data_IF_031893139223
#
_entry.id   IF_031893139223
#
_cell.length_a   1.000
_cell.length_b   1.000
_cell.length_c   1.000
_cell.angle_alpha   90.00
_cell.angle_beta   90.00
_cell.angle_gamma   90.00
#
_symmetry.space_group_name_H-M   'P 1'
#
loop_
_entity.id
_entity.type
_entity.pdbx_description
1 polymer ?
#
# COMPACT_ATOMS: atom_id res chain seq x y z
N UNK A 1 25.63 3.52 -0.15
CA UNK A 1 26.29 4.48 0.56
C UNK A 1 25.95 4.26 2.17
N UNK A 2 26.57 3.50 2.28
CA UNK A 2 26.52 3.21 4.12
C UNK A 2 26.33 4.64 5.21
N UNK A 3 25.05 4.27 5.35
CA UNK A 3 25.02 5.75 6.63
C UNK A 3 25.63 4.78 7.86
N UNK A 4 27.06 5.50 8.48
CA UNK A 4 27.30 5.13 9.84
C UNK A 4 26.31 6.07 10.29
N UNK A 5 25.65 5.28 11.26
CA UNK A 5 25.17 6.31 12.55
C UNK A 5 25.89 7.11 12.90
N UNK A 6 25.67 8.35 12.41
CA UNK A 6 25.86 9.94 12.72
C UNK A 6 26.05 10.26 14.38
N UNK A 7 26.95 10.52 15.06
CA UNK A 7 26.87 10.63 16.01
C UNK A 7 26.14 11.71 16.51
N UNK A 8 25.27 12.43 17.67
CA UNK A 8 24.45 13.46 17.56
C UNK A 8 25.11 14.37 17.79
N UNK A 9 24.87 15.41 17.27
CA UNK A 9 26.26 17.09 17.74
C UNK A 9 25.99 17.62 18.67
N UNK A 10 25.24 17.16 19.80
CA UNK A 10 25.66 17.66 20.62
C UNK A 10 26.11 17.04 21.77
N UNK A 11 25.73 15.45 21.52
CA UNK A 11 26.29 14.40 22.24
C UNK A 11 26.68 13.34 21.62
N UNK A 12 28.54 12.96 21.69
CA UNK A 12 29.25 12.17 20.72
C UNK A 12 29.19 11.32 21.24
N UNK A 13 28.89 10.89 22.30
CA UNK A 13 28.65 9.16 22.91
C UNK A 13 27.12 8.47 22.85
N UNK A 14 26.41 9.86 21.37
CA UNK A 14 24.83 8.70 21.82
C UNK A 14 24.91 9.30 20.20
N UNK A 15 24.06 7.63 19.52
CA UNK A 15 23.47 7.88 17.92
C UNK A 15 22.72 8.94 17.80
N UNK A 16 22.77 9.36 16.57
CA UNK A 16 21.91 10.29 16.12
C UNK A 16 20.87 9.26 15.67
N UNK A 17 19.87 9.79 15.89
CA UNK A 17 18.56 8.81 15.73
C UNK A 17 17.59 9.59 14.38
N UNK A 18 17.88 11.11 14.44
CA UNK A 18 17.09 12.02 13.28
C UNK A 18 17.63 12.98 13.08
N UNK A 19 17.31 13.92 12.06
CA UNK A 19 17.72 15.27 11.70
C UNK A 19 17.16 16.23 11.58
N UNK A 20 17.48 17.17 12.42
CA UNK A 20 17.01 18.17 12.38
C UNK A 20 16.31 18.64 10.99
N UNK A 21 14.97 19.30 10.74
CA UNK A 21 14.62 19.90 9.39
C UNK A 21 14.91 21.07 9.07
N UNK A 22 15.25 21.81 9.88
CA UNK A 22 15.64 23.23 9.44
C UNK A 22 17.56 23.42 9.13
N UNK A 23 18.14 22.77 9.83
CA UNK A 23 19.69 22.86 9.89
C UNK A 23 20.09 21.76 9.29
N UNK A 24 19.26 20.47 9.34
CA UNK A 24 19.94 19.00 8.49
C UNK A 24 21.45 18.55 9.44
N UNK A 25 21.49 19.05 10.35
CA UNK A 25 22.63 18.63 11.76
C UNK A 25 22.05 17.07 12.59
N UNK A 26 22.44 16.31 12.93
CA UNK A 26 22.08 14.88 13.34
C UNK A 26 21.81 14.84 15.21
N UNK A 27 20.65 14.83 15.21
CA UNK A 27 19.98 14.76 16.64
C UNK A 27 19.88 13.24 17.35
N UNK A 28 20.29 13.13 18.69
CA UNK A 28 19.36 11.63 19.13
C UNK A 28 18.60 12.09 19.89
N UNK A 29 17.54 11.16 20.49
CA UNK A 29 16.15 11.13 20.68
C UNK A 29 16.24 11.94 22.22
N UNK A 30 17.03 12.26 22.78
CA UNK A 30 16.68 13.17 23.89
C UNK A 30 17.30 14.44 23.40
N UNK A 31 17.83 14.77 22.43
CA UNK A 31 17.73 16.43 21.72
C UNK A 31 16.58 16.37 20.99
N UNK A 32 15.82 15.70 20.59
CA UNK A 32 14.45 15.87 19.67
C UNK A 32 13.96 16.46 19.76
N UNK A 33 13.15 17.39 19.72
CA UNK A 33 12.07 18.35 19.87
C UNK A 33 11.36 18.70 18.35
N UNK A 34 9.95 18.28 18.87
CA UNK A 34 8.63 18.39 17.73
C UNK A 34 7.98 19.65 17.73
N UNK A 35 7.88 20.21 16.48
CA UNK A 35 6.65 21.36 16.19
C UNK A 35 5.63 20.49 16.15
N UNK A 36 4.58 21.37 16.53
CA UNK A 36 3.17 21.19 16.57
C UNK A 36 2.63 20.49 15.43
N UNK A 37 3.17 21.15 14.27
CA UNK A 37 3.33 20.32 12.75
C UNK A 37 4.13 18.97 12.58
N UNK A 38 4.72 18.72 13.47
CA UNK A 38 5.21 17.31 13.79
C UNK A 38 6.86 17.77 12.57
N UNK A 39 7.29 18.92 13.05
CA UNK A 39 8.93 18.60 12.02
C UNK A 39 10.01 19.04 12.80
N UNK A 40 10.56 17.55 12.66
CA UNK A 40 11.81 17.88 13.87
C UNK A 40 12.67 18.87 13.66
N UNK A 41 13.19 19.31 14.96
CA UNK A 41 14.28 20.17 15.57
C UNK A 41 15.24 19.59 16.59
N UNK A 42 16.27 19.99 16.07
CA UNK A 42 16.98 20.79 17.33
C UNK A 42 17.10 21.36 18.42
N UNK A 43 17.84 21.55 19.71
CA UNK A 43 17.11 22.24 20.67
C UNK A 43 17.35 23.99 20.42
N UNK A 44 18.30 24.60 19.27
CA UNK A 44 18.52 25.63 19.18
C UNK A 44 17.25 25.94 18.22
N UNK A 45 16.75 25.24 17.40
CA UNK A 45 15.57 25.93 16.42
C UNK A 45 14.21 25.62 17.03
N UNK A 46 14.52 25.02 17.86
CA UNK A 46 13.33 24.67 18.94
C UNK A 46 13.03 25.89 19.63
N UNK A 47 13.93 26.66 20.42
CA UNK A 47 14.24 27.88 21.31
C UNK A 47 14.07 28.88 20.15
N UNK A 48 14.16 28.95 19.24
CA UNK A 48 13.83 29.78 18.32
C UNK A 48 11.96 30.09 18.14
N UNK A 49 11.89 28.95 17.87
CA UNK A 49 10.22 28.67 17.80
C UNK A 49 9.35 29.03 18.28
N UNK A 50 9.94 28.81 20.31
CA UNK A 50 9.40 29.01 21.32
C UNK A 50 9.78 30.55 21.78
N UNK A 51 10.71 31.01 21.08
CA UNK A 51 10.98 32.48 20.88
C UNK A 51 9.67 33.47 20.46
N UNK A 52 9.83 33.10 18.78
CA UNK A 52 8.35 33.27 18.19
C UNK A 52 7.34 33.00 19.09
N UNK A 53 7.18 32.24 19.95
CA UNK A 53 5.39 32.50 20.33
C UNK A 53 4.70 30.80 19.66
N UNK A 54 5.33 29.99 18.97
CA UNK A 54 5.38 28.76 18.72
C UNK A 54 5.42 27.89 19.99
N UNK A 55 4.11 26.65 19.39
CA UNK A 55 3.99 25.80 20.47
C UNK A 55 5.39 24.54 20.17
N UNK A 56 6.25 24.38 20.50
CA UNK A 56 7.30 22.73 20.29
C UNK A 56 6.87 22.17 21.66
N UNK A 57 7.19 20.79 20.97
CA UNK A 57 6.82 19.44 22.58
C UNK A 57 8.44 19.20 22.72
N UNK A 58 8.55 18.92 23.97
CA UNK A 58 10.02 18.87 24.22
C UNK A 58 10.22 17.01 24.81
N UNK A 59 11.61 16.63 24.44
CA UNK A 59 12.06 15.29 24.57
C UNK A 59 11.48 14.40 25.85
N UNK A 60 11.35 15.08 26.98
CA UNK A 60 10.64 14.75 28.12
C UNK A 60 9.09 14.22 27.66
N UNK A 61 8.48 14.16 26.63
CA UNK A 61 6.77 13.64 26.46
C UNK A 61 7.29 12.27 25.70
N UNK A 62 8.26 12.13 25.52
CA UNK A 62 8.21 10.78 24.59
C UNK A 62 9.88 10.21 25.05
N UNK A 63 9.81 10.18 26.35
CA UNK A 63 10.98 9.51 26.78
C UNK A 63 11.31 7.90 26.75
N UNK A 64 10.06 7.46 26.62
CA UNK A 64 9.74 6.09 26.87
C UNK A 64 10.35 5.33 25.53
N UNK A 65 10.50 5.89 24.19
CA UNK A 65 10.75 6.01 23.09
C UNK A 65 12.20 6.15 22.60
N UNK A 66 12.86 7.14 23.54
CA UNK A 66 14.24 7.53 23.37
C UNK A 66 15.31 6.57 23.69
N UNK A 67 15.29 5.50 24.74
CA UNK A 67 15.74 4.06 24.62
C UNK A 67 16.23 3.47 23.33
N UNK A 68 14.30 2.71 22.86
CA UNK A 68 14.33 2.09 22.00
C UNK A 68 15.04 2.71 20.59
N UNK A 69 14.57 3.77 20.58
CA UNK A 69 14.61 4.53 19.33
C UNK A 69 16.63 4.79 19.10
N UNK A 70 17.22 4.96 20.33
CA UNK A 70 19.06 5.16 20.37
C UNK A 70 19.24 3.64 20.14
N UNK A 71 18.63 2.44 20.96
CA UNK A 71 19.32 1.31 20.21
C UNK A 71 19.05 0.84 19.39
N UNK A 72 17.80 1.18 18.30
CA UNK A 72 17.43 1.04 16.76
C UNK A 72 18.77 1.16 15.69
N UNK A 73 19.25 2.93 15.99
CA UNK A 73 19.94 3.19 15.43
C UNK A 73 21.35 3.03 16.02
N UNK A 74 21.76 2.69 17.20
CA UNK A 74 22.91 1.94 17.32
C UNK A 74 23.36 0.86 16.78
N UNK A 75 22.12 0.08 16.14
CA UNK A 75 22.33 -1.74 15.83
C UNK A 75 22.83 -0.95 14.63
N UNK A 76 24.03 -2.14 14.19
CA UNK A 76 25.43 -1.91 12.88
C UNK A 76 23.91 -2.48 11.79
N UNK A 77 24.23 -2.17 10.83
CA UNK A 77 23.71 -2.15 9.36
C UNK A 77 23.79 -3.78 9.33
N UNK A 78 22.56 -4.44 9.26
CA UNK A 78 22.09 -5.77 9.36
C UNK A 78 23.39 -6.12 7.93
N UNK A 79 23.27 -7.73 7.85
CA UNK A 79 24.36 -8.01 6.95
C UNK A 79 23.41 -8.31 5.92
N UNK A 80 24.23 -8.56 4.44
CA UNK A 80 23.41 -8.29 3.41
C UNK A 80 21.79 -9.00 2.95
N UNK A 81 20.79 -8.71 3.43
CA UNK A 81 19.37 -9.37 3.91
C UNK A 81 19.13 -9.53 2.20
N UNK A 82 18.49 -10.99 2.23
CA UNK A 82 18.06 -11.30 0.63
C UNK A 82 17.35 -10.54 0.03
N UNK A 83 16.32 -9.71 0.48
CA UNK A 83 15.83 -8.44 0.26
C UNK A 83 15.85 -7.50 1.11
N UNK A 84 15.98 -6.24 0.22
CA UNK A 84 16.53 -4.59 0.64
C UNK A 84 15.72 -3.42 0.31
N UNK A 85 14.37 -3.45 0.83
CA UNK A 85 13.54 -2.72 0.33
C UNK A 85 12.93 -1.68 0.73
N UNK A 86 12.24 -0.23 0.58
CA UNK A 86 12.28 0.80 1.24
C UNK A 86 10.39 0.47 1.63
N UNK A 87 9.23 1.38 1.24
CA UNK A 87 7.98 1.37 1.37
C UNK A 87 7.55 1.08 0.29
N UNK A 88 8.02 1.62 -0.56
CA UNK A 88 7.59 1.72 -2.04
C UNK A 88 8.12 0.23 -2.71
N UNK A 89 9.44 -0.57 -2.57
CA UNK A 89 9.64 -1.77 -2.76
C UNK A 89 8.90 -3.13 -2.36
N UNK A 90 8.60 -2.47 -0.51
CA UNK A 90 7.41 -3.67 -0.01
C UNK A 90 6.26 -3.65 -0.63
N UNK A 91 5.70 -2.00 -0.83
CA UNK A 91 4.18 -2.27 -1.45
C UNK A 91 4.33 -2.82 -2.85
N UNK A 92 5.18 -2.40 -3.45
CA UNK A 92 5.45 -3.44 -4.58
C UNK A 92 5.12 -5.07 -4.89
N UNK A 93 5.91 -5.07 -3.65
CA UNK A 93 6.19 -7.06 -3.71
C UNK A 93 4.66 -7.35 -3.49
N UNK A 94 4.29 -6.65 -1.94
CA UNK A 94 2.84 -7.14 -1.36
C UNK A 94 1.95 -7.08 -2.40
N UNK A 95 1.74 -5.65 -3.42
CA UNK A 95 0.86 -5.92 -4.48
C UNK A 95 1.14 -7.25 -5.70
N UNK A 96 2.19 -7.54 -6.06
CA UNK A 96 2.73 -8.58 -6.93
C UNK A 96 2.13 -10.02 -5.82
N UNK A 97 2.92 -10.41 -4.86
CA UNK A 97 2.20 -11.19 -3.86
C UNK A 97 0.32 -11.92 -3.78
N UNK A 98 -0.33 -10.38 -3.72
CA UNK A 98 -1.22 -10.85 -3.42
C UNK A 98 -2.49 -10.70 -5.13
N UNK A 99 -1.49 -10.36 -5.67
CA UNK A 99 -2.48 -10.06 -7.10
C UNK A 99 -2.04 -12.07 -8.14
N UNK A 100 -1.22 -12.64 -7.31
CA UNK A 100 -0.72 -13.96 -7.69
C UNK A 100 -1.38 -14.83 -6.71
N UNK A 101 -1.84 -14.18 -5.64
CA UNK A 101 -2.71 -15.25 -4.77
C UNK A 101 -4.11 -15.30 -5.45
N UNK A 102 -4.48 -13.92 -5.76
CA UNK A 102 -5.72 -13.74 -6.52
C UNK A 102 -6.00 -14.27 -7.82
N UNK A 103 -5.02 -14.56 -8.73
CA UNK A 103 -4.90 -15.34 -10.36
C UNK A 103 -5.15 -17.09 -9.38
N UNK A 104 -4.43 -17.24 -8.62
CA UNK A 104 -4.25 -18.82 -8.60
C UNK A 104 -5.59 -18.82 -7.54
N UNK A 105 -6.29 -18.28 -6.65
CA UNK A 105 -7.22 -18.84 -5.85
C UNK A 105 -8.71 -18.45 -6.84
N UNK A 106 -8.85 -18.58 -8.09
CA UNK A 106 -9.67 -19.13 -9.31
C UNK A 106 -10.93 -18.06 -8.88
N UNK A 107 -10.49 -16.72 -8.56
CA UNK A 107 -11.50 -15.72 -7.22
C UNK A 107 -12.69 -16.56 -6.20
N UNK A 108 -12.34 -17.46 -6.00
CA UNK A 108 -12.60 -18.00 -4.49
C UNK A 108 -12.15 -17.25 -3.49
N UNK A 109 -13.16 -16.54 -2.50
CA UNK A 109 -12.83 -16.51 -1.79
C UNK A 109 -12.39 -15.64 -0.98
N UNK A 110 -11.89 -14.52 -2.06
CA UNK A 110 -10.87 -13.24 -1.74
C UNK A 110 -11.34 -12.15 -2.16
N UNK A 111 -12.52 -11.55 -2.39
CA UNK A 111 -12.78 -10.17 -3.33
C UNK A 111 -12.67 -8.99 -3.53
N UNK A 112 -11.87 -8.62 -2.08
CA UNK A 112 -11.04 -7.94 -1.62
C UNK A 112 -9.35 -7.64 -1.91
N UNK A 113 -8.73 -8.80 -2.63
CA UNK A 113 -7.58 -9.20 -2.43
C UNK A 113 -7.12 -8.84 -3.98
N UNK A 114 -7.83 -8.75 -5.23
CA UNK A 114 -7.28 -8.68 -6.58
C UNK A 114 -7.61 -6.61 -6.77
N UNK A 115 -8.72 -5.96 -6.19
CA UNK A 115 -8.99 -4.88 -5.93
C UNK A 115 -7.59 -4.11 -4.91
N UNK A 116 -6.92 -4.74 -3.99
CA UNK A 116 -6.18 -4.46 -3.12
C UNK A 116 -4.72 -4.97 -3.72
N UNK A 117 -4.32 -5.82 -4.46
CA UNK A 117 -3.51 -5.65 -5.54
C UNK A 117 -3.21 -5.22 -6.62
N UNK A 118 -4.06 -4.42 -7.17
CA UNK A 118 -4.86 -3.75 -8.31
C UNK A 118 -3.95 -2.18 -7.53
N UNK A 119 -4.93 -1.72 -6.32
CA UNK A 119 -4.52 -0.46 -5.88
C UNK A 119 -3.36 0.12 -5.21
N UNK A 120 -2.88 -1.31 -4.69
CA UNK A 120 -1.79 -1.02 -4.53
C UNK A 120 -0.22 -1.14 -5.41
N UNK A 121 -0.59 -1.94 -6.55
CA UNK A 121 0.14 -2.30 -7.93
C UNK A 121 0.52 -1.15 -8.38
N UNK A 122 -0.80 -0.15 -8.36
CA UNK A 122 -0.89 1.42 -8.91
C UNK A 122 0.12 2.65 -8.31
N UNK A 123 -0.16 2.48 -7.27
CA UNK A 123 0.67 3.57 -5.87
C UNK A 123 2.15 3.08 -6.17
N UNK A 124 2.35 1.91 -6.29
CA UNK A 124 3.83 1.54 -5.97
C UNK A 124 4.16 1.57 -7.20
N UNK A 125 3.58 1.26 -8.64
CA UNK A 125 3.96 2.15 -9.84
C UNK A 125 4.56 3.53 -10.04
N UNK A 126 3.70 4.23 -9.39
CA UNK A 126 3.73 5.64 -10.00
C UNK A 126 5.04 6.28 -8.59
N UNK A 127 5.02 5.95 -7.90
CA UNK A 127 5.89 5.91 -6.68
C UNK A 127 7.33 5.18 -7.21
N UNK A 128 7.43 4.21 -8.29
CA UNK A 128 8.70 3.15 -8.64
C UNK A 128 10.27 4.20 -8.37
N UNK A 129 10.34 5.40 -8.97
CA UNK A 129 11.31 6.49 -8.67
C UNK A 129 11.74 6.83 -7.55
N UNK A 130 11.02 6.17 -6.48
CA UNK A 130 11.76 6.33 -5.34
C UNK A 130 12.19 4.94 -4.50
N UNK A 131 12.12 3.71 -5.30
CA UNK A 131 12.23 2.78 -4.70
C UNK A 131 14.03 2.63 -4.76
N UNK A 132 14.64 1.86 -3.73
CA UNK A 132 15.93 1.23 -3.89
C UNK A 132 16.25 0.82 -4.97
N UNK A 133 15.39 -0.36 -6.05
CA UNK A 133 15.81 -0.58 -7.07
C UNK A 133 13.89 -0.23 -8.07
N UNK A 134 14.29 0.07 -8.61
CA UNK A 134 13.03 1.15 -9.74
C UNK A 134 12.64 0.01 -10.35
N UNK A 135 13.74 -0.57 -11.12
CA UNK A 135 13.45 -1.31 -12.14
C UNK A 135 12.87 -3.03 -11.43
N UNK A 136 13.27 -3.64 -10.25
CA UNK A 136 12.69 -4.55 -9.43
C UNK A 136 10.80 -4.04 -8.75
N UNK A 137 11.14 -2.51 -8.14
CA UNK A 137 9.77 -1.69 -8.08
C UNK A 137 8.76 -1.91 -9.10
N UNK A 138 9.39 -1.56 -10.69
CA UNK A 138 8.48 -1.62 -12.01
C UNK A 138 8.14 -3.36 -11.80
N UNK A 139 8.51 -4.02 -12.40
CA UNK A 139 8.22 -5.46 -12.19
C UNK A 139 6.91 -5.98 -11.44
N UNK A 140 7.25 -5.86 -9.94
CA UNK A 140 6.73 -6.07 -9.17
C UNK A 140 5.35 -5.42 -9.09
N UNK A 141 5.00 -4.12 -9.46
CA UNK A 141 4.60 -3.54 -9.12
C UNK A 141 3.30 -3.99 -10.74
N UNK A 142 3.84 -4.22 -11.91
CA UNK A 142 2.99 -4.88 -13.08
C UNK A 142 3.00 -5.95 -12.74
N UNK A 143 3.25 -6.90 -12.25
CA UNK A 143 2.19 -7.85 -11.47
C UNK A 143 1.46 -7.97 -10.81
N UNK A 144 1.36 -7.29 -9.88
CA UNK A 144 0.00 -6.74 -9.19
C UNK A 144 -0.88 -6.13 -10.15
N UNK A 145 -0.84 -5.10 -10.44
CA UNK A 145 -1.54 -4.29 -11.75
C UNK A 145 -2.25 -5.23 -12.31
N UNK A 146 -1.32 -6.52 -13.09
CA UNK A 146 -1.55 -7.49 -14.06
C UNK A 146 -2.98 -8.52 -13.51
N UNK A 147 -2.34 -8.91 -12.24
CA UNK A 147 -3.50 -9.86 -11.78
C UNK A 147 -4.50 -9.15 -10.75
N UNK A 148 -4.40 -8.01 -10.84
CA UNK A 148 -5.78 -7.48 -10.22
C UNK A 148 -6.65 -7.02 -11.43
N UNK A 149 -5.91 -6.45 -12.58
CA UNK A 149 -6.81 -5.73 -13.92
C UNK A 149 -7.08 -7.44 -14.09
N UNK A 150 -6.51 -8.78 -14.74
CA UNK A 150 -7.19 -10.28 -14.91
C UNK A 150 -8.52 -10.56 -14.00
N UNK A 151 -8.40 -10.31 -13.22
CA UNK A 151 -9.96 -10.64 -12.26
C UNK A 151 -10.84 -9.44 -12.73
N UNK A 152 -10.60 -8.19 -12.98
CA UNK A 152 -11.94 -7.13 -13.24
C UNK A 152 -12.14 -7.84 -14.78
N UNK A 153 -11.43 -7.80 -15.99
CA UNK A 153 -11.80 -8.51 -16.99
C UNK A 153 -12.54 -9.75 -17.05
N UNK A 154 -11.99 -10.75 -15.90
CA UNK A 154 -12.93 -12.00 -15.52
C UNK A 154 -13.95 -11.52 -15.44
N UNK A 155 -14.21 -11.24 -14.50
CA UNK A 155 -15.80 -10.40 -13.71
C UNK A 155 -16.74 -9.70 -14.74
N UNK A 156 -15.98 -9.18 -15.60
CA UNK A 156 -16.86 -8.32 -16.79
C UNK A 156 -17.30 -9.12 -18.08
N UNK A 157 -16.58 -10.28 -18.23
CA UNK A 157 -16.29 -10.92 -19.28
C UNK A 157 -17.43 -12.16 -18.89
N UNK A 158 -17.85 -12.31 -17.47
CA UNK A 158 -18.85 -13.20 -17.11
C UNK A 158 -20.14 -12.70 -17.17
N UNK A 159 -19.83 -11.42 -16.39
CA UNK A 159 -21.52 -10.72 -16.14
C UNK A 159 -21.59 -10.83 -18.22
N UNK A 160 -21.11 -9.99 -19.20
CA UNK A 160 -21.30 -9.91 -20.51
C UNK A 160 -21.78 -11.45 -20.81
N UNK A 161 -20.76 -12.56 -20.33
CA UNK A 161 -21.68 -13.98 -20.80
C UNK A 161 -22.83 -14.29 -20.09
N UNK A 162 -23.13 -14.05 -18.62
CA UNK A 162 -24.37 -14.16 -17.83
C UNK A 162 -25.54 -12.94 -19.35
N UNK A 163 -25.92 -11.94 -19.49
CA UNK A 163 -26.46 -11.28 -19.78
C UNK A 163 -26.64 -11.66 -21.31
N UNK A 164 -25.51 -12.17 -22.04
CA UNK A 164 -25.47 -12.68 -23.29
C UNK A 164 -26.76 -13.86 -23.31
N UNK A 165 -26.27 -14.71 -22.16
CA UNK A 165 -27.64 -16.19 -22.47
C UNK A 165 -28.81 -15.40 -21.91
N UNK A 166 -29.37 -14.55 -21.09
CA UNK A 166 -30.01 -14.16 -21.02
C UNK A 166 -31.23 -13.38 -21.87
N UNK A 167 -30.12 -12.83 -22.91
CA UNK A 167 -30.67 -12.59 -23.70
C UNK A 167 -31.26 -13.52 -25.12
N UNK A 168 -30.17 -14.58 -24.95
CA UNK A 168 -30.44 -15.44 -26.20
C UNK A 168 -31.75 -16.04 -25.36
N UNK A 169 -32.23 -16.55 -23.78
CA UNK A 169 -33.13 -17.08 -23.47
C UNK A 169 -34.30 -16.22 -24.10
N UNK A 170 -34.26 -14.68 -24.07
CA UNK A 170 -35.56 -14.46 -24.14
C UNK A 170 -36.25 -14.07 -25.51
N UNK A 171 -35.15 -14.03 -26.37
CA UNK A 171 -35.05 -14.29 -27.97
C UNK A 171 -35.86 -15.53 -28.56
N UNK A 172 -35.13 -16.43 -27.73
CA UNK A 172 -35.90 -17.78 -27.76
C UNK A 172 -37.53 -17.96 -27.20
N UNK A 173 -38.09 -17.71 -26.60
CA UNK A 173 -39.44 -17.63 -25.79
C UNK A 173 -40.20 -16.54 -26.93
N UNK A 174 -39.37 -15.62 -27.14
CA UNK A 174 -40.44 -14.41 -28.12
C UNK A 174 -40.39 -15.16 -29.53
N UNK A 175 -39.18 -15.68 -30.12
CA UNK A 175 -39.62 -16.78 -31.19
C UNK A 175 -40.08 -17.88 -31.18
N UNK A 176 -40.68 -18.25 -30.21
CA UNK A 176 -41.54 -19.68 -29.78
C UNK A 176 -43.38 -19.05 -29.66
N UNK A 177 -43.45 -17.76 -28.74
CA UNK A 177 -44.46 -17.55 -29.04
C UNK A 177 -45.86 -16.99 -29.83
N UNK A 178 -45.57 -17.65 -31.30
CA UNK A 178 -45.87 -17.59 -32.65
C UNK A 178 -46.97 -17.94 -32.96
N UNK A 179 -47.25 -19.61 -32.11
CA UNK A 179 -48.71 -20.79 -32.07
C UNK A 179 -49.45 -20.08 -31.56
N UNK A 180 -50.56 -20.02 -32.31
CA UNK A 180 -51.97 -20.12 -31.76
C UNK A 180 -52.28 -21.43 -30.90
N UNK A 181 -52.30 -21.03 -29.44
CA UNK A 181 -52.39 -21.78 -28.74
C UNK A 181 -53.93 -22.82 -29.12
N UNK A 182 -54.01 -24.11 -29.50
CA UNK A 182 -55.27 -24.59 -29.82
C UNK A 182 -55.20 -25.15 -28.00
N UNK A 183 -56.10 -24.73 -27.33
CA UNK A 183 -56.68 -25.28 -26.34
C UNK A 183 -57.15 -26.63 -26.67
N UNK A 184 -56.78 -27.63 -25.73
CA UNK A 184 -57.73 -29.06 -26.16
C UNK A 184 -58.94 -28.80 -25.94
N UNK A 185 -59.74 -28.64 -27.17
CA UNK A 185 -61.55 -28.62 -26.56
C UNK A 185 -61.70 -29.99 -25.51
N UNK A 186 -62.14 -29.53 -24.60
CA UNK A 186 -62.52 -30.84 -23.56
C UNK A 186 -63.35 -31.77 -24.67
N UNK A 187 -63.10 -33.09 -24.41
CA UNK A 187 -64.01 -33.80 -24.95
C UNK A 187 -65.46 -33.92 -24.40
N UNK A 188 -66.28 -34.24 -25.21
CA UNK A 188 -67.66 -34.58 -24.77
C UNK A 188 -68.00 -35.49 -23.94
N UNK A 189 -68.28 -35.85 -22.65
CA UNK A 189 -68.26 -36.61 -21.81
C UNK A 189 -69.97 -37.43 -22.66
N UNK A 190 -69.83 -38.58 -22.44
CA UNK A 190 -71.14 -38.98 -22.57
C UNK A 190 -72.57 -38.96 -21.52
#
# INVERSE_FOLDING_TARGET
MSATADACYRHPDRHAVEHCEACRRPVCGACLWYAEAGQRLCPEHAAERLQAGQTVIPPERYVDGIAPSQASAARPPRADAPYRGNSTDVAALAAAVMGLAAVLSCAGLAYFLPLAAFVLGLVAWLQNKDALDPRRARWLSLLGLAGGSLFFVGLLALLGFVLLCFMLQFALIASAGGGPGRFPTPLPTP
#
